data_IF_194989041447
#
_entry.id   IF_194989041447
#
_cell.length_a   1.000
_cell.length_b   1.000
_cell.length_c   1.000
_cell.angle_alpha   90.00
_cell.angle_beta   90.00
_cell.angle_gamma   90.00
#
_symmetry.space_group_name_H-M   'P 1'
#
loop_
_entity.id
_entity.type
_entity.pdbx_description
1 polymer ?
#
# COMPACT_ATOMS: atom_id res chain seq x y z
N UNK A 1 -16.02 -6.63 18.70
CA UNK A 1 -15.66 -5.48 19.32
C UNK A 1 -14.44 -5.40 18.14
N UNK A 2 -13.53 -6.50 18.44
CA UNK A 2 -12.22 -6.64 18.16
C UNK A 2 -12.33 -6.78 16.59
N UNK A 3 -13.52 -7.16 16.10
CA UNK A 3 -13.27 -7.76 14.62
C UNK A 3 -13.41 -6.01 14.02
N UNK A 4 -14.18 -5.29 14.49
CA UNK A 4 -14.44 -3.81 14.05
C UNK A 4 -13.59 -3.24 13.79
N UNK A 5 -12.59 -3.14 15.30
CA UNK A 5 -11.35 -2.35 15.16
C UNK A 5 -10.10 -3.03 13.89
N UNK A 6 -10.43 -4.31 13.63
CA UNK A 6 -9.77 -5.17 12.52
C UNK A 6 -9.74 -4.50 11.35
N UNK A 7 -10.80 -4.36 11.12
CA UNK A 7 -11.63 -3.83 9.77
C UNK A 7 -11.12 -2.18 9.40
N UNK A 8 -11.06 -1.72 10.61
CA UNK A 8 -11.00 -0.09 10.56
C UNK A 8 -10.01 -0.15 10.30
N UNK A 9 -8.32 -0.61 10.80
CA UNK A 9 -6.95 -0.84 11.00
C UNK A 9 -6.75 -1.17 9.49
N UNK A 10 -7.20 -1.86 9.04
CA UNK A 10 -7.33 -2.03 7.17
C UNK A 10 -7.82 -1.19 6.41
N UNK A 11 -8.36 -0.38 6.64
CA UNK A 11 -8.59 0.35 5.72
C UNK A 11 -8.05 2.05 6.25
N UNK A 12 -7.20 1.99 7.23
CA UNK A 12 -6.02 3.12 7.93
C UNK A 12 -4.83 3.18 6.77
N UNK A 13 -4.71 4.18 6.57
CA UNK A 13 -3.13 4.02 5.98
C UNK A 13 -1.78 3.56 6.98
N UNK A 14 -0.95 2.57 6.74
CA UNK A 14 0.07 2.72 7.56
C UNK A 14 1.23 3.22 7.34
N UNK A 15 2.65 3.32 8.05
CA UNK A 15 3.83 3.57 7.98
C UNK A 15 4.25 2.33 6.53
N UNK A 16 5.00 3.08 5.40
CA UNK A 16 5.39 3.21 4.33
C UNK A 16 6.71 1.16 5.12
N UNK A 17 7.03 1.69 6.22
CA UNK A 17 8.32 0.39 7.20
C UNK A 17 7.77 -0.70 7.29
N UNK A 18 6.24 -0.47 7.40
CA UNK A 18 5.37 -2.07 7.66
C UNK A 18 5.02 -2.52 6.60
N UNK A 19 5.25 -2.30 5.60
CA UNK A 19 4.18 -2.86 4.07
C UNK A 19 4.97 -4.37 4.42
N UNK A 20 4.06 -5.31 3.96
CA UNK A 20 4.07 -6.82 3.69
C UNK A 20 4.54 -6.87 2.59
N UNK A 21 5.20 -8.14 2.68
CA UNK A 21 5.89 -8.57 1.43
C UNK A 21 4.85 -9.53 0.64
N UNK A 22 4.82 -9.90 -0.96
CA UNK A 22 4.08 -10.94 -0.93
C UNK A 22 2.78 -10.48 -1.12
N UNK A 23 1.92 -9.53 -1.16
CA UNK A 23 0.63 -9.29 -1.37
C UNK A 23 0.38 -8.00 -2.09
N UNK A 24 -0.97 -7.34 -2.39
CA UNK A 24 -1.37 -6.97 -3.45
C UNK A 24 -1.61 -5.39 -2.11
N UNK A 25 -0.61 -4.54 -2.30
CA UNK A 25 -0.77 -3.34 -1.27
C UNK A 25 -1.56 -2.04 -2.62
N UNK A 26 -1.95 -1.07 -2.19
CA UNK A 26 -2.05 0.33 -2.49
C UNK A 26 -1.31 1.53 -1.80
N UNK A 27 -0.54 1.84 -2.38
CA UNK A 27 0.32 2.55 -2.03
C UNK A 27 0.11 3.92 -1.95
N UNK A 28 0.73 4.96 -1.32
CA UNK A 28 0.68 6.66 -1.62
C UNK A 28 1.38 7.18 -1.14
N UNK A 29 1.82 8.83 -1.51
CA UNK A 29 2.47 9.72 -1.08
C UNK A 29 1.64 10.23 -0.14
N UNK A 30 1.53 10.87 1.07
CA UNK A 30 0.93 11.07 1.85
C UNK A 30 1.95 12.50 2.63
N UNK A 31 0.95 14.07 2.29
CA UNK A 31 2.22 15.05 2.52
C UNK A 31 0.80 15.74 2.68
N UNK A 32 1.06 17.56 2.97
CA UNK A 32 0.55 18.57 3.41
C UNK A 32 -0.56 18.77 2.62
N UNK A 33 -0.25 18.16 1.15
CA UNK A 33 -1.17 18.72 -0.29
C UNK A 33 -1.82 17.37 -0.40
N UNK A 34 -2.09 16.63 0.99
CA UNK A 34 -2.96 15.35 0.79
C UNK A 34 -2.61 13.83 0.30
N UNK A 35 -4.00 13.01 0.21
CA UNK A 35 -3.39 11.80 -0.35
C UNK A 35 -2.98 11.79 -1.76
N UNK A 36 -2.24 10.89 -1.96
CA UNK A 36 -1.79 10.67 -3.57
C UNK A 36 -1.59 9.42 -3.73
N UNK A 37 -2.37 8.45 -4.29
CA UNK A 37 -2.58 7.19 -4.09
C UNK A 37 -2.44 6.57 -5.55
N UNK A 38 -1.77 5.25 -5.95
CA UNK A 38 -1.57 4.95 -6.65
C UNK A 38 -2.80 4.07 -7.27
N UNK A 39 -3.06 3.87 -8.31
CA UNK A 39 -4.30 3.39 -8.97
C UNK A 39 -4.50 2.09 -9.52
N UNK A 40 -3.53 1.15 -8.71
CA UNK A 40 -2.98 -0.34 -9.04
C UNK A 40 -2.70 -0.78 -7.92
N UNK A 41 -2.86 -2.01 -8.07
CA UNK A 41 -1.63 -2.66 -6.89
C UNK A 41 -0.76 -2.64 -6.53
N UNK A 42 0.24 -2.86 -5.95
CA UNK A 42 1.66 -2.50 -5.97
C UNK A 42 1.98 -3.83 -4.95
N UNK A 43 3.54 -4.64 -5.13
CA UNK A 43 3.82 -5.43 -3.94
C UNK A 43 5.11 -4.62 -3.89
N UNK A 44 5.93 -4.94 -1.97
CA UNK A 44 6.88 -4.91 -1.80
C UNK A 44 7.64 -6.08 -2.20
N UNK A 45 9.26 -5.88 -3.00
CA UNK A 45 9.98 -7.18 -2.92
C UNK A 45 11.25 -6.14 -2.03
N UNK A 46 12.18 -7.14 -1.73
CA UNK A 46 13.67 -6.49 -1.28
C UNK A 46 14.09 -4.88 -1.76
N UNK A 47 14.16 -5.39 -3.40
CA UNK A 47 14.38 -4.11 -3.77
C UNK A 47 13.99 -3.13 -4.03
N UNK A 48 12.49 -2.94 -3.43
CA UNK A 48 11.48 -1.61 -4.24
C UNK A 48 10.40 -2.27 -4.22
N UNK A 49 9.33 -1.93 -5.03
CA UNK A 49 8.57 -2.22 -5.45
C UNK A 49 7.93 -2.28 -7.03
N UNK A 50 7.13 -3.61 -6.94
CA UNK A 50 6.70 -3.54 -8.37
C UNK A 50 5.41 -3.68 -8.63
N UNK A 51 4.80 -2.91 -9.67
CA UNK A 51 3.53 -3.18 -10.20
C UNK A 51 3.23 -4.33 -10.10
N UNK A 52 1.68 -4.93 -9.27
CA UNK A 52 1.49 -6.56 -8.77
C UNK A 52 0.96 -7.47 -10.58
N UNK A 53 0.35 -6.31 -11.50
CA UNK A 53 -0.36 -6.95 -12.98
C UNK A 53 0.75 -7.35 -13.50
N UNK A 54 1.69 -6.37 -13.67
CA UNK A 54 2.75 -6.80 -14.76
C UNK A 54 3.97 -7.02 -14.31
N UNK A 55 4.56 -6.84 -12.71
CA UNK A 55 5.64 -7.33 -12.59
C UNK A 55 6.76 -6.12 -12.98
N UNK A 56 6.34 -5.42 -12.78
CA UNK A 56 7.42 -4.44 -13.40
C UNK A 56 7.92 -3.56 -12.33
N UNK A 57 8.98 -3.36 -12.67
CA UNK A 57 9.78 -2.59 -10.91
C UNK A 57 9.41 -0.94 -11.17
N UNK A 58 8.90 -0.37 -10.21
CA UNK A 58 8.67 1.01 -10.23
C UNK A 58 9.61 1.81 -9.24
N UNK A 59 9.77 2.86 -9.47
CA UNK A 59 10.78 3.66 -9.62
C UNK A 59 10.05 4.68 -8.49
N UNK A 60 9.69 4.61 -7.09
CA UNK A 60 8.55 4.73 -6.35
C UNK A 60 9.10 5.55 -4.82
N UNK A 61 8.60 6.07 -4.53
CA UNK A 61 8.69 6.34 -2.80
C UNK A 61 7.61 6.68 -1.88
N UNK A 62 6.46 5.58 -1.84
CA UNK A 62 5.67 5.83 -0.86
C UNK A 62 6.35 5.81 -0.04
N UNK A 63 4.75 7.02 0.99
CA UNK A 63 5.10 7.20 2.68
C UNK A 63 4.48 6.17 3.34
N UNK A 64 3.20 5.54 2.68
CA UNK A 64 2.23 4.93 3.25
C UNK A 64 1.60 3.68 2.55
N UNK A 65 0.89 2.39 3.02
CA UNK A 65 0.36 1.57 2.62
C UNK A 65 -0.65 1.12 3.22
N UNK A 66 -1.77 0.42 2.52
CA UNK A 66 -2.86 -0.09 2.64
C UNK A 66 -3.18 -1.48 2.18
N UNK A 67 -3.98 -2.28 2.52
CA UNK A 67 -4.57 -3.67 1.81
C UNK A 67 -4.95 -3.13 0.69
N UNK A 68 -4.98 -3.70 -0.84
CA UNK A 68 -5.64 -3.37 -1.79
C UNK A 68 -7.05 -3.66 -1.66
N UNK A 69 -7.92 -2.83 -1.89
CA UNK A 69 -9.68 -3.45 -1.62
C UNK A 69 -9.88 -3.93 -3.05
N UNK A 70 -10.28 -5.10 -3.03
CA UNK A 70 -11.03 -5.89 -4.31
C UNK A 70 -12.48 -5.55 -4.14
N UNK A 71 -13.09 -5.50 -5.04
CA UNK A 71 -14.57 -5.95 -5.49
C UNK A 71 -14.78 -7.05 -6.60
#
# INVERSE_FOLDING_TARGET
MALALNKEIQWLWQPISTAPFDCDLELAVINYDGVHALVFPCRRIISGWLKAATRQQLEIHPTHWRQWAQN
#
